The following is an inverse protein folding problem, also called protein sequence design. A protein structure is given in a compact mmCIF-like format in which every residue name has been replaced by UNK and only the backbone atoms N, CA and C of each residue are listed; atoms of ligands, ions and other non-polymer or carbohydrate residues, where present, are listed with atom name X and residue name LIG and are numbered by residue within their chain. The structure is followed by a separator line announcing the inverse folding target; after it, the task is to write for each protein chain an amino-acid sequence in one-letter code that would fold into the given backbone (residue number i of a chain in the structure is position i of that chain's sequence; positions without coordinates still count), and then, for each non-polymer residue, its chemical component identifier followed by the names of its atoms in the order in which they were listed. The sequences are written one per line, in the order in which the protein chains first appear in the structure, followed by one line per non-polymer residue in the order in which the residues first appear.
data_IF_101734206126
#
_entry.id   IF_101734206126
#
_cell.length_a   1.000
_cell.length_b   1.000
_cell.length_c   1.000
_cell.angle_alpha   90.00
_cell.angle_beta   90.00
_cell.angle_gamma   90.00
#
_symmetry.space_group_name_H-M   'P 1'
#
loop_
_entity.id
_entity.type
_entity.pdbx_description
1 polymer ?
#
# COMPACT_ATOMS: atom_id res chain seq x y z
N UNK A 1 -9.89 24.02 -1.65
CA UNK A 1 -9.28 24.81 -2.62
C UNK A 1 -7.68 24.10 -2.22
N UNK A 2 -7.23 23.59 -1.20
CA UNK A 2 -5.61 23.06 -1.03
C UNK A 2 -6.20 21.38 -1.34
N UNK A 3 -6.96 20.84 -1.87
CA UNK A 3 -7.38 19.84 -2.44
C UNK A 3 -7.20 20.09 -3.87
N UNK A 4 -7.15 20.69 -4.56
CA UNK A 4 -7.06 21.10 -5.95
C UNK A 4 -5.94 21.31 -6.03
N UNK A 5 -5.26 22.31 -5.09
CA UNK A 5 -3.45 22.21 -6.09
C UNK A 5 -3.15 21.13 -5.50
N UNK A 6 -3.62 20.19 -5.05
CA UNK A 6 -2.62 18.65 -4.61
C UNK A 6 -3.06 18.08 -5.64
N UNK A 7 -3.81 17.72 -6.38
CA UNK A 7 -4.31 17.33 -7.98
C UNK A 7 -3.54 17.66 -9.48
N UNK A 8 -3.20 19.47 -9.33
CA UNK A 8 -2.58 19.98 -10.11
C UNK A 8 -0.99 19.92 -10.26
N UNK A 9 -0.30 19.09 -8.90
CA UNK A 9 0.87 18.83 -9.10
C UNK A 9 1.34 17.19 -9.17
N UNK A 10 0.05 16.21 -9.26
CA UNK A 10 0.09 15.48 -9.21
C UNK A 10 1.21 15.23 -10.82
N UNK A 11 2.77 14.08 -10.44
CA UNK A 11 3.26 13.21 -12.00
C UNK A 11 2.23 12.93 -12.77
N UNK A 12 1.05 13.39 -13.56
CA UNK A 12 0.59 12.66 -14.52
C UNK A 12 1.38 11.65 -15.49
N UNK A 13 2.10 11.76 -15.89
CA UNK A 13 3.22 10.79 -16.60
C UNK A 13 3.28 9.31 -15.70
N UNK A 14 3.67 10.00 -14.58
CA UNK A 14 4.17 8.54 -13.64
C UNK A 14 3.05 7.73 -13.37
N UNK A 15 1.96 8.81 -12.92
CA UNK A 15 0.60 7.81 -12.64
C UNK A 15 0.11 7.10 -13.69
N UNK A 16 0.23 7.65 -15.16
CA UNK A 16 -0.51 7.00 -16.46
C UNK A 16 0.04 5.84 -16.31
N UNK A 17 1.98 5.56 -16.31
CA UNK A 17 2.67 4.42 -16.99
C UNK A 17 2.63 3.44 -15.35
N UNK A 18 2.17 4.40 -14.08
CA UNK A 18 2.10 3.08 -13.21
C UNK A 18 0.79 2.08 -14.12
N UNK A 19 -0.45 2.99 -13.92
CA UNK A 19 -1.72 2.79 -14.49
C UNK A 19 -0.96 1.61 -15.39
N UNK A 20 -0.68 1.78 -16.35
CA UNK A 20 -0.17 0.87 -17.99
C UNK A 20 0.15 -0.21 -17.08
N UNK A 21 1.04 -0.07 -16.62
CA UNK A 21 1.77 -1.05 -16.12
C UNK A 21 0.93 -2.28 -15.45
N UNK A 22 0.15 -1.39 -14.10
CA UNK A 22 -0.21 -2.18 -13.37
C UNK A 22 -1.41 -3.31 -14.68
N UNK A 23 -2.19 -3.01 -15.88
CA UNK A 23 -2.88 -3.18 -16.45
C UNK A 23 -2.25 -4.32 -17.10
N UNK A 24 -1.12 -3.86 -17.76
CA UNK A 24 -0.05 -5.42 -18.47
C UNK A 24 0.44 -6.04 -17.36
N UNK A 25 0.69 -6.20 -16.06
CA UNK A 25 0.86 -7.33 -14.86
C UNK A 25 -0.05 -8.00 -14.91
N UNK A 26 -1.63 -7.17 -14.67
CA UNK A 26 -2.93 -8.34 -15.24
C UNK A 26 -2.96 -9.21 -15.72
N UNK A 27 -2.46 -8.52 -17.02
CA UNK A 27 -2.89 -9.90 -18.29
C UNK A 27 -1.80 -10.53 -18.58
N UNK A 28 -0.19 -9.98 -18.05
CA UNK A 28 0.86 -10.85 -18.92
C UNK A 28 1.44 -11.89 -17.52
N UNK A 29 1.67 -10.97 -16.15
CA UNK A 29 2.13 -11.56 -15.25
C UNK A 29 1.42 -12.72 -14.43
N UNK A 30 2.24 -13.86 -14.20
CA UNK A 30 1.60 -14.42 -12.84
C UNK A 30 1.25 -14.07 -11.74
N UNK A 31 0.71 -13.29 -10.98
CA UNK A 31 1.01 -12.49 -10.10
C UNK A 31 -1.11 -12.89 -9.49
N UNK A 32 -1.22 -12.82 -8.52
CA UNK A 32 -2.39 -12.49 -7.90
C UNK A 32 -3.02 -11.02 -8.10
N UNK A 33 -4.13 -10.72 -8.70
CA UNK A 33 -4.69 -9.79 -8.84
C UNK A 33 -4.73 -8.61 -7.51
N UNK A 34 -4.89 -9.40 -6.14
CA UNK A 34 -4.86 -8.52 -5.20
C UNK A 34 -3.48 -8.22 -4.48
N UNK A 35 -2.28 -8.94 -5.55
CA UNK A 35 -0.64 -8.32 -5.58
C UNK A 35 -0.60 -7.11 -5.66
N UNK A 36 -1.00 -7.05 -7.76
CA UNK A 36 -1.10 -5.75 -8.31
C UNK A 36 -1.60 -4.61 -7.73
N UNK A 37 -3.32 -4.98 -7.30
CA UNK A 37 -3.77 -4.21 -6.25
C UNK A 37 -3.36 -3.16 -5.53
N UNK A 38 -3.04 -4.02 -4.61
CA UNK A 38 -1.69 -3.22 -3.22
C UNK A 38 -0.75 -2.67 -3.45
N UNK A 39 0.18 -3.18 -4.85
CA UNK A 39 1.33 -2.13 -4.90
C UNK A 39 1.08 -0.67 -5.68
N UNK A 40 0.00 -1.33 -6.57
CA UNK A 40 -0.74 -0.03 -7.48
C UNK A 40 -1.16 1.06 -6.38
N UNK A 41 -2.16 0.65 -5.39
CA UNK A 41 -2.58 1.99 -4.54
C UNK A 41 -1.42 2.05 -3.45
N UNK A 42 -0.51 1.67 -2.96
CA UNK A 42 0.75 2.36 -2.10
C UNK A 42 1.20 3.10 -2.79
N UNK A 43 1.73 2.65 -4.60
CA UNK A 43 3.06 3.09 -4.87
C UNK A 43 1.82 4.48 -5.86
N UNK A 44 0.87 4.48 -5.87
CA UNK A 44 -0.05 5.73 -6.00
C UNK A 44 0.29 6.77 -5.41
N UNK A 45 -0.06 5.98 -3.88
CA UNK A 45 -0.02 7.11 -2.85
C UNK A 45 1.22 8.09 -2.66
N UNK A 46 2.93 7.03 -2.93
CA UNK A 46 3.80 7.45 -2.80
C UNK A 46 4.19 8.56 -4.19
N UNK A 47 3.78 8.10 -5.17
CA UNK A 47 3.36 9.57 -6.07
C UNK A 47 2.77 10.75 -5.96
N UNK A 48 1.79 10.41 -5.15
CA UNK A 48 0.85 11.54 -4.78
C UNK A 48 1.44 12.52 -3.40
N UNK A 49 2.60 12.22 -3.24
CA UNK A 49 3.06 12.53 -2.13
C UNK A 49 3.05 12.18 -0.29
N UNK A 50 2.53 10.80 -0.32
CA UNK A 50 2.15 10.29 0.76
C UNK A 50 3.08 8.90 0.83
N UNK A 51 4.20 8.87 0.42
CA UNK A 51 5.01 8.10 0.72
C UNK A 51 5.14 7.33 2.10
N UNK A 52 4.73 6.66 2.46
CA UNK A 52 4.97 6.06 3.99
C UNK A 52 6.56 5.72 4.57
N UNK A 53 6.37 5.84 5.79
CA UNK A 53 7.64 6.27 6.38
C UNK A 53 7.91 4.27 7.39
N UNK A 54 8.62 3.55 6.18
CA UNK A 54 8.65 2.20 6.52
C UNK A 54 9.95 1.45 7.04
N UNK A 55 11.02 2.83 6.40
CA UNK A 55 12.75 2.27 7.11
C UNK A 55 12.43 1.56 8.15
N UNK A 56 12.36 2.19 9.50
CA UNK A 56 12.19 2.02 10.84
C UNK A 56 11.05 1.95 11.56
N UNK A 57 11.17 1.60 12.62
CA UNK A 57 10.06 2.09 13.78
C UNK A 57 10.41 3.56 13.82
N UNK A 58 9.07 4.30 13.72
CA UNK A 58 9.30 5.25 14.28
C UNK A 58 9.64 6.32 15.50
N UNK A 59 9.22 5.62 16.47
CA UNK A 59 9.31 5.92 18.13
C UNK A 59 10.97 5.49 18.18
N UNK A 60 11.38 4.06 18.10
CA UNK A 60 12.69 3.48 18.96
C UNK A 60 13.39 3.58 17.59
N UNK A 61 13.35 3.84 16.43
CA UNK A 61 14.41 3.58 15.55
C UNK A 61 14.73 2.52 15.09
N UNK A 62 14.19 1.44 15.53
CA UNK A 62 14.22 -0.18 15.51
C UNK A 62 14.35 -0.34 13.77
N UNK A 63 14.99 -0.81 12.52
CA UNK A 63 15.10 -1.14 11.42
C UNK A 63 14.17 -2.78 11.64
N UNK A 64 14.45 -3.31 12.54
CA UNK A 64 13.47 -4.84 11.93
C UNK A 64 12.89 -5.22 13.18
N UNK A 65 12.07 -4.47 13.29
CA UNK A 65 10.71 -4.74 14.58
C UNK A 65 10.06 -6.51 14.73
N UNK A 66 10.44 -6.61 15.52
CA UNK A 66 9.64 -8.45 15.26
C UNK A 66 8.86 -8.61 15.28
N UNK A 67 7.84 -7.63 15.59
CA UNK A 67 5.90 -7.61 15.31
C UNK A 67 5.50 -6.00 15.03
N UNK A 68 6.29 -6.09 13.64
CA UNK A 68 5.52 -4.64 13.01
C UNK A 68 4.07 -4.09 12.60
N UNK A 69 4.24 -3.34 13.00
CA UNK A 69 2.88 -2.45 12.70
C UNK A 69 2.89 -1.55 12.21
N UNK A 70 2.04 -1.16 11.21
CA UNK A 70 1.82 0.12 10.65
C UNK A 70 0.60 0.71 10.74
N UNK A 71 0.92 2.17 11.28
CA UNK A 71 -0.28 3.04 11.61
C UNK A 71 -0.89 3.81 10.31
N UNK A 72 -2.32 3.78 9.82
CA UNK A 72 -2.89 4.09 8.97
C UNK A 72 -2.92 5.64 8.63
N UNK A 73 -3.16 6.32 9.56
CA UNK A 73 -3.84 7.47 9.51
C UNK A 73 -2.22 8.25 9.18
N UNK A 74 -0.80 8.00 9.91
CA UNK A 74 0.17 8.71 9.88
C UNK A 74 1.27 7.64 8.48
N UNK A 75 0.90 6.68 8.44
CA UNK A 75 1.66 6.26 7.23
C UNK A 75 2.76 5.85 8.06
N UNK A 76 3.17 5.50 9.25
CA UNK A 76 4.65 4.62 9.74
C UNK A 76 4.72 3.24 10.28
N UNK A 77 5.93 3.03 10.01
CA UNK A 77 5.94 1.54 10.72
C UNK A 77 5.93 1.77 12.14
N UNK A 78 6.07 0.81 13.14
CA UNK A 78 6.27 0.88 14.08
C UNK A 78 5.99 -0.55 14.71
N UNK A 79 7.11 -0.75 16.25
CA UNK A 79 6.97 -1.81 17.00
C UNK A 79 5.48 -2.09 17.43
N UNK A 80 4.41 -3.21 18.04
CA UNK A 80 3.85 -3.40 18.42
C UNK A 80 3.99 -3.36 20.14
N UNK A 81 4.53 -3.21 20.55
CA UNK A 81 5.41 -2.56 21.96
C UNK A 81 5.29 -1.16 22.49
N UNK A 82 6.01 -0.41 21.31
CA UNK A 82 5.98 1.32 21.17
C UNK A 82 4.77 1.86 21.39
N UNK A 83 4.33 3.11 22.26
CA UNK A 83 3.37 3.54 21.84
C UNK A 83 3.13 4.37 20.64
N UNK A 84 1.38 4.49 20.20
CA UNK A 84 1.78 5.30 18.97
C UNK A 84 0.17 5.58 19.57
N UNK A 85 0.06 7.07 18.88
CA UNK A 85 -1.11 7.73 18.67
C UNK A 85 -2.54 6.94 18.18
N UNK A 86 -3.50 7.71 18.79
CA UNK A 86 -4.84 6.85 18.57
C UNK A 86 -4.87 6.92 16.67
N UNK A 87 -5.18 5.68 16.95
CA UNK A 87 -5.83 5.27 15.29
C UNK A 87 -5.89 3.94 14.77
N UNK A 88 -6.07 3.88 14.00
CA UNK A 88 -5.94 1.88 13.01
C UNK A 88 -4.56 1.53 13.00
N UNK A 89 -4.46 0.59 13.51
CA UNK A 89 -2.81 -0.46 13.34
C UNK A 89 -2.96 -1.72 12.78
N UNK A 90 -2.37 -2.10 11.67
CA UNK A 90 -2.55 -2.94 11.07
C UNK A 90 -1.33 -3.97 11.02
N UNK A 91 -0.86 -4.99 12.00
CA UNK A 91 -0.39 -5.93 11.80
C UNK A 91 0.56 -6.34 10.65
N UNK A 92 1.86 -6.72 10.47
CA UNK A 92 2.74 -7.13 9.55
C UNK A 92 3.11 -8.42 9.71
N UNK A 93 3.71 -8.73 8.81
CA UNK A 93 4.67 -9.70 9.10
C UNK A 93 5.81 -9.73 8.37
N UNK A 94 7.32 -10.21 8.70
CA UNK A 94 8.30 -9.93 7.53
C UNK A 94 8.36 -10.06 6.27
N UNK A 95 7.59 -10.94 5.81
CA UNK A 95 7.34 -10.82 4.54
C UNK A 95 6.56 -9.57 3.69
N UNK A 96 5.72 -9.58 4.57
CA UNK A 96 4.59 -8.47 3.98
C UNK A 96 5.29 -6.74 4.20
N UNK A 97 6.35 -6.54 5.09
CA UNK A 97 7.15 -5.56 5.67
C UNK A 97 8.09 -5.63 4.50
N UNK A 98 8.61 -6.89 3.82
CA UNK A 98 9.61 -6.63 3.02
C UNK A 98 8.99 -6.04 1.83
N UNK A 99 7.77 -6.38 1.49
CA UNK A 99 6.84 -6.20 0.07
C UNK A 99 6.56 -4.89 0.05
N UNK A 100 6.45 -4.22 0.98
CA UNK A 100 6.16 -2.50 1.46
C UNK A 100 7.13 -2.28 1.08
N UNK A 101 8.14 -2.25 2.04
CA UNK A 101 9.44 -1.60 1.25
C UNK A 101 10.23 -1.46 0.07
N UNK A 102 9.85 -2.87 -0.39
CA UNK A 102 10.28 -2.94 -1.82
C UNK A 102 9.12 -2.17 -2.77
N UNK A 103 7.39 -2.20 -2.66
CA UNK A 103 7.37 -0.88 -3.20
C UNK A 103 7.17 0.54 -3.21
N UNK A 104 7.62 0.82 -1.81
CA UNK A 104 8.10 2.08 -1.42
C UNK A 104 9.15 2.38 -2.68
N UNK A 105 10.50 1.58 -2.67
CA UNK A 105 11.65 2.05 -3.06
C UNK A 105 11.87 1.44 -4.49
N UNK A 106 11.13 -0.07 -4.91
CA UNK A 106 11.28 -0.43 -6.21
C UNK A 106 11.20 0.82 -7.36
N UNK A 107 12.39 0.97 -8.23
CA UNK A 107 11.53 1.51 -9.91
C UNK A 107 10.67 0.73 -10.68
N UNK A 108 9.57 1.43 -10.85
CA UNK A 108 8.45 1.00 -11.59
C UNK A 108 8.61 -0.24 -12.92
N UNK A 109 10.12 -0.53 -13.23
CA UNK A 109 9.88 -1.74 -14.06
C UNK A 109 9.94 -3.07 -12.90
N UNK A 110 10.06 -2.71 -11.90
CA UNK A 110 10.32 -4.17 -10.58
C UNK A 110 9.16 -3.93 -9.95
N UNK A 111 8.05 -3.38 -9.61
CA UNK A 111 7.39 -2.77 -9.31
C UNK A 111 6.41 -4.02 -8.66
N UNK A 112 6.39 -5.28 -9.29
CA UNK A 112 5.61 -6.50 -9.46
C UNK A 112 6.68 -7.49 -9.35
N UNK A 113 7.91 -7.20 -9.36
CA UNK A 113 8.99 -8.43 -9.32
C UNK A 113 8.65 -9.44 -8.25
N UNK A 114 7.78 -9.60 -7.48
CA UNK A 114 8.03 -10.04 -5.74
C UNK A 114 6.66 -11.35 -6.10
N UNK A 115 6.73 -11.95 -4.56
CA UNK A 115 5.96 -13.09 -4.53
C UNK A 115 5.96 -12.90 -3.45
N UNK A 116 4.41 -13.59 -2.89
CA UNK A 116 3.79 -13.11 -1.15
C UNK A 116 3.10 -14.82 -0.97
N UNK A 117 3.37 -15.16 0.39
CA UNK A 117 2.34 -16.30 0.68
C UNK A 117 0.74 -15.48 1.30
N UNK A 118 -0.22 -16.40 1.04
CA UNK A 118 -1.46 -15.77 1.43
C UNK A 118 -1.72 -14.73 2.20
N UNK A 119 -1.23 -15.07 3.50
CA UNK A 119 -1.04 -14.30 4.76
C UNK A 119 -0.32 -12.94 4.86
N UNK A 120 0.82 -13.09 4.12
CA UNK A 120 1.16 -11.95 3.84
C UNK A 120 0.82 -10.89 3.15
N UNK A 121 0.34 -11.26 1.69
CA UNK A 121 -0.35 -10.44 0.86
C UNK A 121 -1.81 -10.24 1.34
N UNK A 122 -2.44 -10.59 1.92
CA UNK A 122 -3.55 -10.94 2.95
C UNK A 122 -3.38 -9.27 3.74
N UNK A 123 -2.23 -8.99 4.58
CA UNK A 123 -2.15 -8.05 5.63
C UNK A 123 -1.39 -6.85 4.32
N UNK A 124 -0.58 -7.57 3.58
CA UNK A 124 -0.69 -6.24 2.48
C UNK A 124 -1.53 -5.64 1.86
N UNK A 125 -2.66 -6.23 1.56
CA UNK A 125 -3.38 -5.77 0.94
C UNK A 125 -4.14 -4.98 1.84
N UNK A 126 -4.71 -5.47 3.18
CA UNK A 126 -5.60 -4.72 3.78
C UNK A 126 -4.78 -3.43 4.42
N UNK A 127 -3.10 -3.04 4.69
CA UNK A 127 -2.44 -1.92 4.22
C UNK A 127 -2.78 -1.37 3.51
N UNK A 128 -2.12 -1.63 1.99
CA UNK A 128 -2.53 -0.50 0.68
C UNK A 128 -4.18 0.09 0.88
N UNK A 129 -5.01 -0.64 0.98
CA UNK A 129 -6.47 -0.48 1.29
C UNK A 129 -7.07 0.36 2.37
N UNK A 130 -6.54 -0.26 3.51
CA UNK A 130 -6.67 1.37 4.35
C UNK A 130 -6.06 2.24 4.44
N UNK A 131 -4.70 2.24 3.84
CA UNK A 131 -3.93 3.71 4.24
C UNK A 131 -4.16 5.00 3.11
N UNK A 132 -4.67 4.18 1.78
CA UNK A 132 -5.67 4.88 1.20
C UNK A 132 -6.74 5.36 1.09
N UNK A 133 -7.38 4.59 1.67
CA UNK A 133 -8.60 5.20 2.55
C UNK A 133 -8.74 6.19 3.61
N UNK A 134 -7.29 5.99 4.58
CA UNK A 134 -6.91 6.92 5.62
C UNK A 134 -6.81 8.69 5.08
N UNK A 135 -5.73 8.45 4.21
CA UNK A 135 -5.14 9.52 3.68
C UNK A 135 -6.12 9.96 2.32
N UNK A 136 -7.04 9.22 1.80
CA UNK A 136 -7.83 10.16 1.04
C UNK A 136 -9.55 10.71 1.45
N UNK A 137 -9.49 10.34 2.70
CA UNK A 137 -10.80 10.62 3.79
C UNK A 137 -12.19 10.55 2.47
N UNK A 138 -11.78 9.52 1.63
CA UNK A 138 -13.03 9.18 0.97
C UNK A 138 -13.42 7.71 0.73
N UNK A 139 -14.72 7.33 0.49
CA UNK A 139 -15.48 6.02 0.30
C UNK A 139 -15.43 5.67 -1.34
N UNK A 140 -15.40 5.22 -1.79
CA UNK A 140 -14.77 4.30 -3.05
C UNK A 140 -15.87 3.34 -3.57
N UNK A 141 -17.27 4.00 -4.13
CA UNK A 141 -17.98 2.71 -4.39
C UNK A 141 -17.43 1.52 -5.44
N UNK A 142 -17.01 1.77 -6.21
CA UNK A 142 -15.84 0.92 -6.90
C UNK A 142 -15.38 -0.05 -6.40
N UNK A 143 -14.85 0.36 -5.39
CA UNK A 143 -14.35 -0.82 -4.29
C UNK A 143 -14.88 -1.46 -3.47
N UNK A 144 -16.45 -1.19 -3.01
CA UNK A 144 -17.33 -2.16 -2.36
C UNK A 144 -17.51 -2.69 -3.65
N UNK A 145 -17.67 -2.26 -4.81
CA UNK A 145 -18.55 -3.40 -5.83
C UNK A 145 -17.65 -4.52 -6.10
N UNK A 146 -16.36 -4.00 -6.12
CA UNK A 146 -15.06 -5.00 -6.20
C UNK A 146 -14.95 -6.07 -5.11
N UNK A 147 -15.06 -5.97 -3.93
CA UNK A 147 -15.54 -6.45 -2.57
C UNK A 147 -16.62 -7.55 -2.74
N UNK A 148 -17.50 -6.97 -3.39
CA UNK A 148 -19.06 -7.58 -3.63
C UNK A 148 -18.80 -9.04 -4.54
N UNK A 149 -18.06 -8.32 -5.73
CA UNK A 149 -17.29 -9.73 -7.41
C UNK A 149 -16.41 -10.57 -6.41
N UNK A 150 -15.49 -10.41 -5.48
CA UNK A 150 -14.53 -11.04 -5.08
C UNK A 150 -15.20 -11.85 -3.74
N UNK A 151 -15.86 -11.77 -3.01
CA UNK A 151 -16.71 -12.35 -2.25
C UNK A 151 -17.92 -13.26 -2.91
N UNK A 152 -18.22 -13.29 -3.77
CA UNK A 152 -19.06 -14.63 -4.75
C UNK A 152 -18.36 -15.62 -5.16
N UNK A 153 -18.65 -16.89 -4.76
CA UNK A 153 -17.83 -18.12 -5.55
C UNK A 153 -18.51 -18.44 -6.63
N UNK A 154 -17.56 -18.15 -7.86
CA UNK A 154 -17.86 -18.84 -8.96
C UNK A 154 -18.86 -19.87 -9.12
#
# INVERSE_FOLDING_TARGET
EFRRVLFRSLPVPELLALLLNALYALETLDRPPALIKAAFELRAMCLAGYAPMVDCCAICGNPNPSQPCFHLREGVLHCKTCPVGAGENLSLCPDSLAALRHIVRAPSKRLYAFRLGADALGRLAQVGEGFLLSQMDRRFHTLEFYKQVRGRPL
#
